data_IF_479286025123
#
_entry.id   IF_479286025123
#
_cell.length_a   1.000
_cell.length_b   1.000
_cell.length_c   1.000
_cell.angle_alpha   90.00
_cell.angle_beta   90.00
_cell.angle_gamma   90.00
#
_symmetry.space_group_name_H-M   'P 1'
#
loop_
_entity.id
_entity.type
_entity.pdbx_description
1 polymer ?
#
# COMPACT_ATOMS: atom_id res chain seq x y z
N UNK A 1 -18.34 8.62 -21.56
CA UNK A 1 -19.30 8.43 -20.25
C UNK A 1 -19.11 6.67 -19.75
N UNK A 2 -18.49 6.00 -20.63
CA UNK A 2 -18.21 4.77 -19.79
C UNK A 2 -16.51 4.39 -19.23
N UNK A 3 -15.97 4.91 -20.00
CA UNK A 3 -14.15 4.68 -19.86
C UNK A 3 -13.64 5.67 -18.82
N UNK A 4 -14.45 7.06 -18.71
CA UNK A 4 -13.83 7.77 -17.56
C UNK A 4 -14.35 7.41 -16.25
N UNK A 5 -15.41 6.49 -16.43
CA UNK A 5 -16.16 6.23 -15.19
C UNK A 5 -15.50 5.26 -14.08
N UNK A 6 -14.77 4.33 -15.39
CA UNK A 6 -14.36 3.45 -14.63
C UNK A 6 -13.01 3.82 -14.44
N UNK A 7 -11.81 4.60 -14.89
CA UNK A 7 -11.06 4.83 -14.59
C UNK A 7 -11.32 5.76 -12.77
N UNK A 8 -12.42 6.48 -12.76
CA UNK A 8 -12.81 7.10 -11.21
C UNK A 8 -12.54 5.77 -9.87
N UNK A 9 -14.14 4.70 -10.87
CA UNK A 9 -14.37 3.55 -10.02
C UNK A 9 -12.96 2.71 -9.25
N UNK A 10 -11.67 2.37 -10.10
CA UNK A 10 -10.64 1.92 -10.03
C UNK A 10 -10.04 2.99 -9.06
N UNK A 11 -10.00 4.13 -9.09
CA UNK A 11 -9.43 5.07 -8.15
C UNK A 11 -9.76 4.74 -7.08
N UNK A 12 -10.73 5.30 -6.37
CA UNK A 12 -12.21 4.96 -5.27
C UNK A 12 -11.76 3.57 -4.76
N UNK A 13 -11.81 2.56 -5.84
CA UNK A 13 -11.55 1.55 -5.05
C UNK A 13 -10.21 0.75 -4.75
N UNK A 14 -8.95 1.56 -5.44
CA UNK A 14 -8.04 1.81 -4.37
C UNK A 14 -7.34 2.35 -3.12
N UNK A 15 -8.43 3.55 -3.18
CA UNK A 15 -8.40 4.33 -1.64
C UNK A 15 -9.21 3.32 -0.70
N UNK A 16 -10.66 2.89 -1.01
CA UNK A 16 -11.40 2.65 -0.23
C UNK A 16 -11.42 0.95 0.30
N UNK A 17 -10.85 0.18 -0.55
CA UNK A 17 -10.83 -1.36 -0.50
C UNK A 17 -9.24 -1.74 -0.01
N UNK A 18 -8.44 -1.14 -0.58
CA UNK A 18 -6.65 -1.85 -0.26
C UNK A 18 -6.02 -0.57 0.58
N UNK A 19 -6.05 0.57 0.53
CA UNK A 19 -5.29 1.89 1.46
C UNK A 19 -6.41 1.71 2.45
N UNK A 20 -7.08 2.10 2.97
CA UNK A 20 -8.16 1.54 4.38
C UNK A 20 -7.75 0.48 5.65
N UNK A 21 -7.70 -0.53 4.19
CA UNK A 21 -7.59 -2.03 4.88
C UNK A 21 -6.62 -2.14 5.41
N UNK A 22 -4.95 -1.25 4.18
CA UNK A 22 -3.79 -1.70 4.82
C UNK A 22 -3.46 -0.75 6.40
N UNK A 23 -4.50 0.05 5.83
CA UNK A 23 -4.03 1.11 7.56
C UNK A 23 -4.56 0.27 8.37
N UNK A 24 -5.86 -0.10 8.67
CA UNK A 24 -5.87 -1.07 9.49
C UNK A 24 -5.17 -1.97 9.91
N UNK A 25 -4.69 -3.22 8.78
CA UNK A 25 -3.85 -4.00 8.87
C UNK A 25 -2.63 -3.39 9.98
N UNK A 26 -1.61 -2.27 9.56
CA UNK A 26 -0.84 -1.61 9.76
C UNK A 26 -1.12 -0.99 11.24
N UNK A 27 -2.25 -0.59 11.66
CA UNK A 27 -2.44 0.03 13.09
C UNK A 27 -2.77 -1.37 14.09
N UNK A 28 -3.15 -2.36 13.44
CA UNK A 28 -3.48 -4.02 14.15
C UNK A 28 -1.80 -4.10 14.69
N UNK A 29 -0.71 -3.79 13.63
CA UNK A 29 0.68 -4.52 13.95
C UNK A 29 0.99 -3.33 15.17
N UNK A 30 1.22 -2.10 14.69
CA UNK A 30 1.48 -1.08 15.54
C UNK A 30 0.80 -1.54 17.34
N UNK A 31 -0.30 -1.56 17.29
CA UNK A 31 -0.96 -1.78 18.57
C UNK A 31 0.02 -3.35 19.44
N UNK A 32 0.18 -4.25 18.58
CA UNK A 32 0.69 -5.33 18.87
C UNK A 32 1.80 -5.56 19.07
N UNK A 33 2.63 -4.57 19.06
CA UNK A 33 4.20 -3.42 18.84
C UNK A 33 3.86 -3.12 20.51
N UNK A 34 3.09 -2.44 20.97
CA UNK A 34 2.74 -1.82 21.97
C UNK A 34 3.20 -2.44 23.30
N UNK A 35 3.87 -2.13 24.49
CA UNK A 35 3.63 -2.69 26.29
C UNK A 35 3.07 -3.18 26.50
N UNK A 36 1.56 -2.90 26.66
CA UNK A 36 1.00 -3.53 26.93
C UNK A 36 0.25 -4.69 26.27
N UNK A 37 0.70 -4.94 25.26
CA UNK A 37 0.37 -6.31 24.98
C UNK A 37 1.28 -7.36 25.09
N UNK A 38 2.50 -7.02 25.76
CA UNK A 38 3.54 -7.90 26.22
C UNK A 38 3.19 -9.51 26.03
N UNK A 39 2.02 -9.34 27.22
CA UNK A 39 1.20 -10.63 27.51
C UNK A 39 0.54 -11.35 26.20
N UNK A 40 0.35 -10.89 24.98
CA UNK A 40 -0.32 -11.49 23.95
C UNK A 40 0.62 -12.09 22.69
N UNK A 41 0.70 -13.39 22.40
CA UNK A 41 1.10 -14.15 21.61
C UNK A 41 1.04 -13.22 20.65
N UNK A 42 2.32 -12.08 19.87
CA UNK A 42 1.59 -11.66 18.02
C UNK A 42 1.64 -12.99 17.57
N UNK A 43 0.70 -12.47 16.43
CA UNK A 43 0.34 -13.06 15.19
C UNK A 43 1.08 -12.59 14.05
N UNK A 44 2.13 -13.11 13.95
CA UNK A 44 2.80 -12.50 12.78
C UNK A 44 2.87 -13.22 11.81
N UNK A 45 2.24 -14.64 11.47
CA UNK A 45 1.28 -15.51 10.90
C UNK A 45 0.15 -14.28 9.93
N UNK A 46 -0.90 -14.03 10.48
CA UNK A 46 -1.72 -13.26 10.62
C UNK A 46 -1.31 -11.67 9.73
N UNK A 47 -0.26 -11.30 10.43
CA UNK A 47 -0.08 -10.51 9.89
C UNK A 47 0.96 -10.10 8.28
N UNK A 48 1.12 -11.34 8.18
CA UNK A 48 2.02 -11.43 6.78
C UNK A 48 0.74 -11.67 5.98
N UNK A 49 -0.31 -12.08 6.44
CA UNK A 49 -1.42 -13.44 5.55
C UNK A 49 -2.21 -11.11 4.55
N UNK A 50 -2.55 -10.97 5.85
CA UNK A 50 -2.68 -9.22 5.56
C UNK A 50 -2.17 -8.89 4.68
N UNK A 51 -0.92 -8.46 4.90
CA UNK A 51 -0.23 -7.68 3.70
C UNK A 51 -0.16 -8.01 2.38
N UNK A 52 -0.03 -9.70 2.56
CA UNK A 52 0.05 -10.42 0.98
C UNK A 52 -1.13 -10.17 0.31
N UNK A 53 -2.55 -9.82 1.14
CA UNK A 53 -3.89 -9.65 0.43
C UNK A 53 -3.72 -8.28 -0.13
N UNK A 54 -3.86 -7.62 0.57
CA UNK A 54 -3.48 -5.95 0.66
C UNK A 54 -2.95 -6.02 -1.16
N UNK A 55 -1.38 -6.27 -1.05
CA UNK A 55 -0.52 -6.74 -2.41
C UNK A 55 -0.98 -7.36 -3.18
N UNK A 56 -1.86 -8.40 -3.13
CA UNK A 56 -2.70 -9.36 -4.37
C UNK A 56 -3.86 -8.31 -4.81
N UNK A 57 -4.62 -7.62 -4.05
CA UNK A 57 -5.69 -6.42 -4.75
C UNK A 57 -5.30 -5.52 -5.69
N UNK A 58 -4.17 -5.24 -5.21
CA UNK A 58 -2.96 -3.98 -5.99
C UNK A 58 -2.26 -4.57 -7.38
N UNK A 59 -2.52 -5.57 -7.16
CA UNK A 59 -1.75 -6.40 -8.07
C UNK A 59 -2.61 -6.94 -9.24
N UNK A 60 -4.17 -7.18 -8.55
CA UNK A 60 -5.52 -7.22 -9.39
C UNK A 60 -5.89 -5.60 -9.90
N UNK A 61 -4.94 -4.70 -10.05
CA UNK A 61 -5.75 -3.45 -10.71
C UNK A 61 -5.08 -3.65 -11.90
N UNK A 62 -5.57 -3.98 -13.49
CA UNK A 62 -5.27 -3.95 -14.36
C UNK A 62 -4.76 -2.33 -15.13
N UNK A 63 -4.08 -1.90 -14.56
CA UNK A 63 -3.64 -0.27 -14.77
C UNK A 63 -3.05 -0.71 -16.60
N UNK A 64 -2.74 -1.46 -17.01
CA UNK A 64 -2.54 -1.44 -18.82
C UNK A 64 -4.03 -1.04 -19.26
N UNK A 65 -4.66 -1.86 -18.91
CA UNK A 65 -6.27 -1.65 -19.44
C UNK A 65 -6.74 -0.29 -19.36
N UNK A 66 -6.81 0.34 -18.25
CA UNK A 66 -6.80 2.19 -18.08
C UNK A 66 -6.04 2.86 -18.85
N UNK A 67 -5.13 2.05 -18.89
CA UNK A 67 -3.88 3.20 -20.04
C UNK A 67 -4.74 2.82 -21.37
N UNK A 68 -5.32 2.42 -22.05
CA UNK A 68 -6.38 2.29 -22.76
C UNK A 68 -7.03 2.53 -23.22
N UNK A 69 -7.74 2.88 -21.79
CA UNK A 69 -9.14 3.77 -21.83
C UNK A 69 -8.88 5.05 -22.04
N UNK A 70 -7.57 5.59 -21.17
CA UNK A 70 -7.30 6.77 -21.25
C UNK A 70 -7.31 7.59 -22.57
N UNK A 71 -7.92 8.75 -22.85
CA UNK A 71 -8.09 9.15 -24.15
C UNK A 71 -7.42 10.95 -24.43
N UNK A 72 -8.17 11.19 -23.29
CA UNK A 72 -7.48 13.03 -23.14
C UNK A 72 -5.97 12.78 -22.23
N UNK A 73 -5.29 14.09 -21.58
CA UNK A 73 -4.36 14.22 -21.55
C UNK A 73 -4.52 13.66 -19.93
N UNK A 74 -5.54 14.45 -18.71
CA UNK A 74 -5.83 14.25 -17.85
C UNK A 74 -6.03 12.81 -17.22
N UNK A 75 -7.05 11.98 -18.39
CA UNK A 75 -7.10 10.63 -17.60
C UNK A 75 -6.12 9.33 -17.82
N UNK A 76 -4.95 10.35 -18.73
CA UNK A 76 -3.36 9.22 -19.19
C UNK A 76 -2.89 10.15 -17.54
N UNK A 77 -2.24 11.27 -17.16
CA UNK A 77 -2.14 11.81 -16.42
C UNK A 77 -2.60 11.15 -14.82
N UNK A 78 -3.73 11.15 -14.86
CA UNK A 78 -4.34 10.28 -13.71
C UNK A 78 -3.96 9.18 -13.52
N UNK A 79 -4.11 8.20 -14.71
CA UNK A 79 -3.79 6.60 -14.85
C UNK A 79 -2.61 6.41 -14.78
N UNK A 80 -1.47 7.24 -14.98
CA UNK A 80 -0.44 7.26 -14.92
C UNK A 80 0.43 7.28 -13.28
N UNK A 81 -0.37 8.38 -12.61
CA UNK A 81 -0.41 8.50 -11.19
C UNK A 81 -0.66 7.21 -10.67
N UNK A 82 -1.64 7.16 -10.62
CA UNK A 82 -2.37 5.65 -10.10
C UNK A 82 -1.32 4.24 -9.98
N UNK A 83 -0.43 4.22 -11.20
CA UNK A 83 0.17 3.35 -11.81
C UNK A 83 1.19 3.48 -10.69
N UNK A 84 1.99 4.84 -10.29
CA UNK A 84 3.09 4.46 -9.59
C UNK A 84 2.95 4.80 -7.96
N UNK A 85 1.49 5.30 -7.76
CA UNK A 85 0.86 4.78 -6.46
C UNK A 85 0.87 3.35 -6.11
N UNK A 86 0.27 2.72 -6.86
CA UNK A 86 0.05 1.17 -7.40
C UNK A 86 1.42 0.47 -6.59
N UNK A 87 2.25 0.76 -7.48
CA UNK A 87 3.73 -0.02 -7.56
C UNK A 87 4.50 0.51 -5.90
N UNK A 88 4.43 2.08 -5.81
CA UNK A 88 4.94 2.38 -4.38
C UNK A 88 4.37 1.26 -3.30
N UNK A 89 3.11 1.07 -3.39
CA UNK A 89 2.00 0.66 -2.46
C UNK A 89 2.54 -1.09 -2.27
N UNK A 90 3.01 -1.69 -3.39
CA UNK A 90 3.47 -3.01 -3.61
C UNK A 90 4.66 -3.36 -2.60
N UNK A 91 5.72 -2.32 -2.94
CA UNK A 91 7.21 -1.76 -2.48
C UNK A 91 6.39 -1.81 -1.00
N UNK A 92 6.04 -1.19 -0.47
CA UNK A 92 5.50 -0.95 0.57
C UNK A 92 5.20 -2.45 1.60
N UNK A 93 4.41 -2.98 1.16
CA UNK A 93 3.84 -3.97 1.39
C UNK A 93 4.59 -5.00 1.63
N UNK A 94 5.65 -5.20 0.94
CA UNK A 94 6.84 -5.92 0.80
C UNK A 94 7.82 -5.93 1.94
N UNK A 95 8.05 -4.57 2.11
CA UNK A 95 8.52 -4.14 3.36
C UNK A 95 8.57 -4.61 4.28
N UNK A 96 6.94 -4.13 4.59
CA UNK A 96 6.31 -4.43 5.74
C UNK A 96 6.09 -6.35 6.55
N UNK A 97 6.04 -7.25 4.99
CA UNK A 97 6.18 -8.30 5.29
C UNK A 97 7.62 -9.03 5.79
N UNK A 98 8.64 -8.57 4.81
CA UNK A 98 10.08 -8.03 5.27
C UNK A 98 10.25 -8.09 7.29
N UNK A 99 9.54 -7.04 7.31
CA UNK A 99 9.63 -6.80 8.82
C UNK A 99 8.99 -7.61 9.44
N UNK A 100 8.53 -7.79 9.22
CA UNK A 100 6.85 -9.06 9.98
C UNK A 100 7.74 -10.62 9.74
N UNK A 101 8.25 -11.02 8.97
CA UNK A 101 9.04 -12.20 8.79
C UNK A 101 10.60 -11.75 9.72
N UNK A 102 10.85 -11.14 9.37
CA UNK A 102 12.02 -10.71 10.95
C UNK A 102 11.87 -10.77 12.20
N UNK A 103 10.90 -10.40 12.67
CA UNK A 103 10.13 -10.07 13.78
C UNK A 103 9.89 -11.32 14.06
N UNK A 104 9.00 -12.71 13.53
CA UNK A 104 8.80 -13.68 13.38
C UNK A 104 9.96 -14.73 13.88
N UNK A 105 10.88 -14.28 13.31
CA UNK A 105 12.43 -14.94 13.63
C UNK A 105 12.97 -14.88 14.56
N UNK A 106 13.18 -13.21 15.13
CA UNK A 106 13.64 -12.98 15.96
C UNK A 106 12.67 -13.83 17.62
N UNK A 107 11.47 -13.52 17.44
CA UNK A 107 10.52 -13.87 18.79
C UNK A 107 10.62 -15.50 18.57
N UNK A 108 11.53 -16.28 17.88
CA UNK A 108 12.15 -17.59 17.32
C UNK A 108 12.89 -17.81 18.32
N UNK A 109 13.80 -17.08 18.64
CA UNK A 109 15.45 -17.01 19.52
C UNK A 109 16.10 -17.67 18.23
N UNK A 110 16.05 -17.24 17.01
CA UNK A 110 16.61 -17.61 15.98
C UNK A 110 17.86 -15.76 15.68
N UNK A 111 19.08 -16.49 15.11
CA UNK A 111 20.27 -15.38 14.75
C UNK A 111 19.45 -14.17 14.10
N UNK A 112 19.34 -13.12 14.19
CA UNK A 112 18.78 -11.91 13.59
C UNK A 112 19.51 -10.91 13.96
N UNK A 113 20.70 -9.92 13.50
CA UNK A 113 21.07 -9.20 13.57
C UNK A 113 20.27 -7.33 14.20
N UNK A 114 20.62 -6.64 14.76
CA UNK A 114 19.89 -5.80 14.78
C UNK A 114 20.15 -4.43 13.97
N UNK A 115 21.60 -4.53 13.11
CA UNK A 115 21.71 -4.11 11.87
C UNK A 115 20.31 -4.46 10.81
N UNK A 116 20.24 -5.36 10.95
CA UNK A 116 19.36 -6.55 9.84
C UNK A 116 18.11 -5.50 9.72
N UNK A 117 17.72 -5.42 11.36
CA UNK A 117 16.32 -4.53 11.83
C UNK A 117 16.20 -3.33 10.87
N UNK A 118 17.61 -2.35 11.53
CA UNK A 118 17.32 -1.38 11.38
C UNK A 118 17.60 -1.35 9.49
N UNK A 119 18.03 -2.11 8.77
CA UNK A 119 17.88 -1.55 7.29
C UNK A 119 16.51 -1.97 6.59
N UNK A 120 15.97 -3.03 7.27
CA UNK A 120 14.61 -3.33 6.99
C UNK A 120 13.53 -2.15 7.31
N UNK A 121 13.66 -1.86 8.61
CA UNK A 121 12.67 -0.53 9.24
C UNK A 121 13.04 0.88 8.46
N UNK A 122 14.38 0.97 8.14
CA UNK A 122 14.17 2.40 7.05
C UNK A 122 13.86 2.28 5.85
N UNK A 123 14.06 0.92 5.37
CA UNK A 123 12.90 0.71 4.03
C UNK A 123 11.53 0.41 3.91
N UNK A 124 10.72 0.54 5.30
CA UNK A 124 9.61 0.43 5.34
C UNK A 124 9.08 2.29 5.36
N UNK A 125 10.52 2.99 6.07
CA UNK A 125 9.76 4.41 6.21
C UNK A 125 9.85 5.16 4.67
N UNK A 126 11.13 4.56 4.48
CA UNK A 126 11.16 5.32 3.11
C UNK A 126 10.02 4.41 1.49
N UNK A 127 9.82 3.42 1.58
CA UNK A 127 8.66 2.88 1.18
C UNK A 127 7.22 4.06 1.53
N UNK A 128 6.99 4.31 2.71
CA UNK A 128 6.27 4.54 3.40
C UNK A 128 5.76 6.51 2.94
N UNK A 129 6.92 7.29 2.91
CA UNK A 129 7.33 8.41 2.43
C UNK A 129 6.72 8.43 0.86
N UNK A 130 7.63 7.74 0.12
CA UNK A 130 7.05 7.13 -1.69
C UNK A 130 5.73 7.00 -1.66
N UNK A 131 4.63 6.06 -0.95
CA UNK A 131 3.82 6.10 -0.91
C UNK A 131 2.81 7.08 -0.72
N UNK A 132 2.96 7.95 0.19
CA UNK A 132 2.28 9.07 0.73
C UNK A 132 2.59 10.20 -0.37
N UNK A 133 3.96 10.30 -1.02
CA UNK A 133 3.95 11.15 -2.05
C UNK A 133 3.27 10.93 -3.11
N UNK A 134 2.89 9.61 -3.86
CA UNK A 134 2.16 9.26 -4.70
C UNK A 134 1.37 9.27 -4.63
N UNK A 135 0.32 9.00 -3.49
CA UNK A 135 -1.09 9.22 -3.02
C UNK A 135 -1.27 10.96 -3.06
N UNK A 136 -0.44 11.45 -2.27
CA UNK A 136 -1.05 13.18 -2.23
C UNK A 136 -0.87 13.59 -3.94
N UNK A 137 0.04 12.81 -5.01
CA UNK A 137 -0.02 13.61 -6.44
C UNK A 137 -1.28 12.55 -7.12
N UNK A 138 -1.72 11.65 -6.56
CA UNK A 138 -3.10 11.29 -7.06
C UNK A 138 -4.07 11.96 -6.40
N UNK A 139 -4.39 12.25 -5.26
CA UNK A 139 -5.66 13.22 -4.91
C UNK A 139 -5.66 14.34 -5.41
N UNK A 140 -4.44 14.98 -5.96
CA UNK A 140 -4.36 15.85 -7.02
C UNK A 140 -5.25 16.16 -8.25
N UNK A 141 -5.00 14.72 -8.67
CA UNK A 141 -5.01 14.55 -10.07
C UNK A 141 -6.78 14.23 -10.45
N UNK A 142 -7.04 13.81 -9.06
CA UNK A 142 -8.42 13.07 -9.27
C UNK A 142 -9.16 14.09 -8.44
N UNK A 143 -8.76 15.10 -7.98
CA UNK A 143 -9.80 15.84 -7.61
C UNK A 143 -9.88 16.90 -8.62
N UNK A 144 -8.79 17.17 -9.44
CA UNK A 144 -9.40 17.86 -10.89
C UNK A 144 -9.82 17.68 -12.02
N UNK A 145 -9.81 16.37 -11.44
CA UNK A 145 -10.12 15.33 -12.91
C UNK A 145 -11.86 15.04 -13.14
N UNK A 146 -11.96 15.21 -11.32
CA UNK A 146 -13.40 14.76 -11.12
C UNK A 146 -14.39 16.48 -11.03
N UNK A 147 -13.49 17.75 -10.71
CA UNK A 147 -14.41 18.44 -11.13
C UNK A 147 -14.43 19.59 -12.31
N UNK A 148 -13.24 19.18 -13.36
CA UNK A 148 -13.61 19.33 -14.70
C UNK A 148 -15.11 18.71 -15.41
N UNK A 149 -15.74 17.91 -14.79
CA UNK A 149 -16.85 17.38 -15.44
C UNK A 149 -18.25 18.38 -14.95
N UNK A 150 -17.78 18.94 -13.66
CA UNK A 150 -19.34 19.89 -13.07
C UNK A 150 -19.25 21.22 -14.17
#
# INVERSE_FOLDING_TARGET
MSDQKNIIDKVEYFYIEIVEEFKEAEQKIINDSKFRSLFRKKNYDGNIALLKDCKGKVLGINIMELKKQAQDQESKELTRQLGQALAAFRELCDAHVRLQVFLKKKARKEDAPFSQYKDIFNRVKQCREEVNSQLHGLDILYTDYTESDE
#
